data_IF_174550135131
#
_entry.id   IF_174550135131
#
_cell.length_a   1.000
_cell.length_b   1.000
_cell.length_c   1.000
_cell.angle_alpha   90.00
_cell.angle_beta   90.00
_cell.angle_gamma   90.00
#
_symmetry.space_group_name_H-M   'P 1'
#
loop_
_entity.id
_entity.type
_entity.pdbx_description
1 polymer ?
#
# COMPACT_ATOMS: atom_id res chain seq x y z
N UNK A 1 32.79 19.02 4.90
CA UNK A 1 31.82 19.09 5.96
C UNK A 1 30.63 18.80 5.18
N UNK A 2 29.93 17.47 4.73
CA UNK A 2 28.62 17.29 4.30
C UNK A 2 27.68 18.29 4.82
N UNK A 3 26.29 18.19 3.99
CA UNK A 3 25.66 19.49 4.55
C UNK A 3 25.84 21.04 4.52
N UNK A 4 27.17 21.39 4.20
CA UNK A 4 27.34 22.67 4.00
C UNK A 4 27.45 23.52 2.79
N UNK A 5 26.45 24.63 2.75
CA UNK A 5 26.67 25.30 1.61
C UNK A 5 27.85 26.14 1.13
N UNK A 6 28.48 25.55 -0.02
CA UNK A 6 28.88 26.80 -1.14
C UNK A 6 28.49 28.16 -1.28
N UNK A 7 29.21 29.08 -1.30
CA UNK A 7 29.34 30.82 -1.17
C UNK A 7 27.80 30.53 -2.82
N UNK A 8 28.20 30.07 -4.02
CA UNK A 8 27.38 29.92 -4.99
C UNK A 8 25.90 29.47 -4.93
N UNK A 9 25.81 28.36 -3.84
CA UNK A 9 25.39 27.12 -3.12
C UNK A 9 23.93 28.25 -2.62
N UNK A 10 24.66 28.55 -1.63
CA UNK A 10 24.08 29.70 -1.05
C UNK A 10 23.32 31.24 -1.27
N UNK A 11 24.20 31.53 -2.79
CA UNK A 11 23.45 32.58 -3.51
C UNK A 11 22.00 32.06 -4.06
N UNK A 12 21.89 31.17 -4.61
CA UNK A 12 20.93 30.01 -5.53
C UNK A 12 19.85 30.34 -4.29
N UNK A 13 20.33 29.53 -3.41
CA UNK A 13 19.30 29.22 -2.78
C UNK A 13 18.47 30.50 -1.58
N UNK A 14 19.53 31.89 -1.64
CA UNK A 14 18.70 33.29 -1.12
C UNK A 14 17.87 33.54 -2.67
N UNK A 15 18.17 33.38 -3.62
CA UNK A 15 17.55 33.64 -4.66
C UNK A 15 15.75 33.38 -4.57
N UNK A 16 15.90 32.20 -4.12
CA UNK A 16 14.28 31.58 -3.83
C UNK A 16 13.79 31.67 -2.71
N UNK A 17 14.34 32.13 -1.30
CA UNK A 17 14.06 32.51 -0.47
C UNK A 17 13.89 33.57 -0.37
N UNK A 18 12.66 34.11 0.91
CA UNK A 18 11.88 35.63 1.27
C UNK A 18 13.00 36.26 1.51
N UNK A 19 13.76 36.23 3.04
CA UNK A 19 14.83 36.42 3.30
C UNK A 19 15.93 35.34 3.15
N UNK A 20 17.36 36.65 3.21
CA UNK A 20 18.53 35.92 3.31
C UNK A 20 18.50 34.65 4.66
N UNK A 21 19.12 33.79 4.24
CA UNK A 21 19.47 33.03 4.76
C UNK A 21 20.86 32.95 4.90
N UNK A 22 21.27 32.44 6.21
CA UNK A 22 22.81 32.03 6.62
C UNK A 22 23.39 31.00 6.19
N UNK A 23 24.44 30.71 6.22
CA UNK A 23 24.98 29.32 5.73
C UNK A 23 24.99 28.49 6.53
N UNK A 24 24.59 28.56 8.24
CA UNK A 24 24.22 28.13 9.61
C UNK A 24 23.12 27.54 9.47
N UNK A 25 22.24 28.41 8.96
CA UNK A 25 20.75 28.16 9.05
C UNK A 25 20.33 26.69 7.91
N UNK A 26 21.27 26.62 6.67
CA UNK A 26 20.96 26.03 5.67
C UNK A 26 21.32 24.60 5.44
N UNK A 27 21.11 23.22 5.51
CA UNK A 27 21.46 21.94 4.81
C UNK A 27 21.59 21.53 3.60
N UNK A 28 22.22 21.43 2.76
CA UNK A 28 22.24 20.90 1.17
C UNK A 28 22.76 19.85 1.04
N UNK A 29 22.16 19.19 -0.06
CA UNK A 29 22.17 17.30 -0.28
C UNK A 29 21.92 17.58 -1.76
N UNK A 30 22.63 16.88 -2.11
CA UNK A 30 22.39 16.03 -3.87
C UNK A 30 21.85 15.02 -3.55
N UNK A 31 20.71 14.85 -4.69
CA UNK A 31 20.20 13.11 -5.18
C UNK A 31 20.39 12.40 -6.52
N UNK A 32 20.15 11.68 -6.95
CA UNK A 32 19.89 11.21 -8.25
C UNK A 32 18.76 10.99 -8.15
N UNK A 33 17.87 11.76 -8.92
CA UNK A 33 16.08 11.93 -8.80
C UNK A 33 15.59 10.55 -9.37
N UNK A 34 15.85 10.53 -10.73
CA UNK A 34 15.25 9.63 -11.82
C UNK A 34 16.37 9.15 -12.92
N UNK A 35 16.67 8.16 -13.86
CA UNK A 35 17.20 7.90 -14.98
C UNK A 35 16.21 7.25 -16.13
N UNK A 36 16.96 7.26 -17.06
CA UNK A 36 16.80 6.72 -18.10
C UNK A 36 16.19 4.83 -18.29
N UNK A 37 16.37 4.40 -17.58
CA UNK A 37 16.60 2.97 -17.53
C UNK A 37 15.01 2.11 -17.49
N UNK A 38 15.00 1.26 -18.12
CA UNK A 38 13.62 0.50 -18.19
C UNK A 38 12.60 0.54 -16.51
N UNK A 39 12.18 1.30 -16.60
CA UNK A 39 11.06 0.94 -15.37
C UNK A 39 10.24 -0.45 -15.53
N UNK A 40 10.77 -1.72 -15.54
CA UNK A 40 10.67 -2.91 -15.42
C UNK A 40 9.10 -3.26 -15.50
N UNK A 41 8.31 -2.54 -14.22
CA UNK A 41 6.81 -3.04 -13.02
C UNK A 41 6.04 -2.34 -14.39
N UNK A 42 6.12 -1.51 -15.18
CA UNK A 42 5.12 -0.75 -15.82
C UNK A 42 5.47 -0.46 -17.06
N UNK A 43 6.86 -1.46 -17.77
CA UNK A 43 7.11 -1.04 -19.00
C UNK A 43 7.17 0.50 -19.58
N UNK A 44 7.90 1.23 -18.77
CA UNK A 44 8.07 2.75 -19.31
C UNK A 44 9.70 3.23 -18.88
N UNK A 45 9.91 3.90 -20.41
CA UNK A 45 11.70 4.46 -20.07
C UNK A 45 11.07 6.12 -20.83
N UNK A 46 12.14 6.61 -19.53
CA UNK A 46 11.74 8.30 -19.76
C UNK A 46 12.77 8.36 -21.07
N UNK A 47 12.08 9.18 -21.68
CA UNK A 47 13.25 10.18 -22.82
C UNK A 47 14.29 10.63 -22.07
N UNK A 48 15.07 11.26 -22.41
CA UNK A 48 15.88 12.46 -21.96
C UNK A 48 15.03 13.55 -22.43
N UNK A 49 14.25 14.04 -23.57
CA UNK A 49 13.88 15.42 -23.35
C UNK A 49 12.78 15.14 -22.16
N UNK A 50 12.04 14.18 -21.65
CA UNK A 50 11.20 14.48 -20.64
C UNK A 50 12.23 15.24 -19.41
N UNK A 51 13.28 14.36 -19.20
CA UNK A 51 14.36 14.54 -17.69
C UNK A 51 14.96 16.09 -18.16
N UNK A 52 14.73 16.75 -19.55
CA UNK A 52 15.09 18.21 -19.37
C UNK A 52 14.24 18.78 -18.57
N UNK A 53 12.78 18.40 -18.99
CA UNK A 53 11.38 19.11 -18.38
C UNK A 53 11.73 18.92 -16.66
N UNK A 54 11.56 17.66 -16.43
CA UNK A 54 12.11 17.39 -14.98
C UNK A 54 13.57 18.43 -14.55
N UNK A 55 14.46 18.22 -15.16
CA UNK A 55 15.69 19.34 -14.89
C UNK A 55 15.20 20.84 -14.40
N UNK A 56 14.84 21.38 -15.35
CA UNK A 56 14.06 22.40 -15.62
C UNK A 56 13.19 23.00 -14.72
N UNK A 57 11.96 21.80 -13.89
CA UNK A 57 10.98 22.28 -13.07
C UNK A 57 12.11 22.12 -11.50
N UNK A 58 12.73 20.98 -11.29
CA UNK A 58 13.78 20.94 -10.30
C UNK A 58 14.64 22.23 -9.96
N UNK A 59 15.26 22.87 -10.69
CA UNK A 59 15.91 24.43 -10.69
C UNK A 59 15.23 25.43 -10.52
N UNK A 60 13.78 25.37 -11.01
CA UNK A 60 13.10 26.32 -10.56
C UNK A 60 13.04 26.41 -8.83
N UNK A 61 12.62 24.98 -8.75
CA UNK A 61 12.47 24.86 -7.07
C UNK A 61 11.08 24.12 -6.80
N UNK A 62 11.14 22.71 -6.76
CA UNK A 62 9.77 21.84 -6.52
C UNK A 62 10.05 21.39 -4.93
N UNK A 63 8.79 21.10 -3.91
CA UNK A 63 8.58 20.92 -2.90
C UNK A 63 9.87 19.53 -2.88
N UNK A 64 10.55 19.92 -1.08
CA UNK A 64 10.99 18.37 -0.81
C UNK A 64 10.49 17.88 0.47
N UNK A 65 9.84 16.67 0.26
CA UNK A 65 8.70 15.69 1.56
C UNK A 65 9.25 14.99 2.25
N UNK A 66 8.57 14.55 2.74
CA UNK A 66 8.68 12.96 3.20
C UNK A 66 7.75 12.35 3.06
N UNK A 67 8.01 10.92 2.24
CA UNK A 67 7.23 10.11 1.39
C UNK A 67 6.07 10.89 0.10
N UNK A 68 4.94 10.13 0.18
CA UNK A 68 4.04 10.36 -1.20
C UNK A 68 2.86 10.91 -0.30
N UNK A 69 2.51 12.16 0.97
CA UNK A 69 1.51 12.50 1.57
C UNK A 69 0.47 12.66 0.81
N UNK A 70 0.43 13.61 -0.36
CA UNK A 70 -0.58 13.64 -1.23
C UNK A 70 -1.24 12.93 -1.69
N UNK A 71 -0.53 11.55 -1.86
CA UNK A 71 -0.61 10.40 -2.57
C UNK A 71 -1.98 9.71 -1.82
N UNK A 72 -2.10 9.91 -0.61
CA UNK A 72 -3.27 9.02 0.17
C UNK A 72 -2.83 7.93 0.35
N UNK A 73 -1.25 7.43 0.44
CA UNK A 73 -0.98 6.08 0.21
C UNK A 73 -0.71 5.46 1.86
N UNK A 74 -2.29 5.10 2.52
CA UNK A 74 -2.08 4.36 3.83
C UNK A 74 -2.25 5.40 5.34
N UNK A 75 -2.44 6.17 4.99
CA UNK A 75 -3.08 7.95 6.26
C UNK A 75 -2.40 9.00 5.53
N UNK A 76 -4.11 9.94 5.65
CA UNK A 76 -3.86 11.01 5.10
C UNK A 76 -3.08 12.01 6.08
N UNK A 77 -1.98 12.41 5.27
CA UNK A 77 -1.20 13.47 6.28
C UNK A 77 -1.00 14.71 5.42
N UNK A 78 -0.74 15.62 6.51
CA UNK A 78 -0.70 16.74 5.20
C UNK A 78 0.69 17.23 4.87
N UNK A 79 0.27 17.34 3.36
CA UNK A 79 1.88 17.62 2.95
C UNK A 79 2.52 18.63 2.90
N UNK A 80 3.49 18.78 3.90
CA UNK A 80 4.67 19.59 4.66
C UNK A 80 5.64 19.49 3.68
N UNK A 81 5.95 20.75 2.53
CA UNK A 81 7.86 20.49 2.05
C UNK A 81 8.56 20.87 3.75
N UNK A 82 9.69 19.88 4.18
CA UNK A 82 10.68 20.19 4.65
C UNK A 82 11.97 21.18 4.19
N UNK A 83 12.21 20.75 2.27
CA UNK A 83 12.75 21.71 1.86
C UNK A 83 12.26 22.21 0.76
N UNK A 84 13.56 22.87 -0.24
CA UNK A 84 12.82 22.82 -1.67
C UNK A 84 14.22 22.51 -2.61
N UNK A 85 14.26 21.69 -3.53
CA UNK A 85 15.38 22.06 -4.71
C UNK A 85 15.28 23.48 -5.24
N UNK A 86 16.54 23.36 -5.56
CA UNK A 86 17.49 24.98 -5.93
C UNK A 86 18.24 24.95 -6.92
N UNK A 87 18.85 23.78 -7.48
CA UNK A 87 19.62 23.33 -8.88
C UNK A 87 19.30 21.82 -9.57
N UNK A 88 19.35 21.40 -10.43
CA UNK A 88 19.24 20.42 -11.12
C UNK A 88 20.46 19.76 -12.46
N UNK A 89 20.63 18.92 -12.56
CA UNK A 89 21.29 18.62 -13.88
C UNK A 89 21.01 17.23 -14.51
N UNK A 90 20.74 17.06 -16.15
CA UNK A 90 21.07 15.69 -16.69
C UNK A 90 22.12 14.97 -17.13
N UNK A 91 22.76 14.23 -16.50
CA UNK A 91 24.34 13.70 -16.82
C UNK A 91 24.24 12.06 -17.35
N UNK A 92 25.12 11.46 -17.56
CA UNK A 92 25.54 10.65 -17.95
C UNK A 92 25.09 9.58 -16.85
N UNK A 93 24.58 8.29 -17.26
CA UNK A 93 24.13 7.23 -16.34
C UNK A 93 24.94 6.72 -15.22
N UNK A 94 24.60 6.54 -14.47
CA UNK A 94 25.85 5.52 -13.93
C UNK A 94 25.76 4.07 -13.30
N UNK A 95 24.78 3.67 -14.09
CA UNK A 95 24.46 2.20 -13.93
C UNK A 95 23.84 1.37 -15.21
N UNK A 96 24.07 0.38 -15.58
CA UNK A 96 23.88 -0.66 -16.45
C UNK A 96 22.01 -0.56 -17.32
N UNK A 97 22.21 -0.06 -18.32
CA UNK A 97 20.25 0.27 -19.23
C UNK A 97 20.01 1.52 -18.73
N UNK A 98 20.69 2.33 -18.48
CA UNK A 98 21.23 3.94 -18.22
C UNK A 98 22.17 4.91 -18.95
N UNK A 99 21.57 5.73 -19.85
CA UNK A 99 22.69 6.79 -20.73
C UNK A 99 22.41 7.88 -19.79
N UNK A 100 20.52 8.26 -19.33
CA UNK A 100 20.93 9.45 -19.07
C UNK A 100 20.33 9.39 -17.35
N UNK A 101 20.52 10.54 -16.13
CA UNK A 101 20.26 10.64 -15.25
C UNK A 101 19.98 12.17 -15.21
N UNK A 102 18.88 12.32 -14.45
CA UNK A 102 18.26 13.43 -13.24
C UNK A 102 19.14 13.46 -11.65
N UNK A 103 19.58 14.69 -11.37
CA UNK A 103 20.16 15.18 -10.33
C UNK A 103 20.22 16.62 -9.95
N UNK A 104 19.43 16.29 -8.36
CA UNK A 104 18.78 17.87 -8.27
C UNK A 104 19.55 17.90 -6.85
N UNK A 105 20.37 19.77 -6.51
CA UNK A 105 20.19 19.80 -4.94
C UNK A 105 19.31 20.04 -4.55
N UNK A 106 19.06 19.72 -3.06
CA UNK A 106 17.60 20.59 -1.99
C UNK A 106 18.61 21.03 -1.15
N UNK A 107 18.13 22.11 0.01
CA UNK A 107 18.23 22.75 0.66
C UNK A 107 17.06 22.20 2.28
N UNK A 108 17.17 22.27 3.35
CA UNK A 108 16.49 21.87 4.04
C UNK A 108 17.33 23.04 5.30
N UNK A 109 15.89 24.08 6.08
CA UNK A 109 16.59 25.17 6.75
C UNK A 109 16.21 24.38 8.60
N UNK A 110 17.55 24.96 9.03
CA UNK A 110 17.79 23.98 10.84
C UNK A 110 16.75 24.87 11.57
N UNK A 111 16.58 24.11 12.41
CA UNK A 111 15.89 24.55 13.73
C UNK A 111 14.30 24.43 13.47
N UNK A 112 13.53 23.95 12.56
CA UNK A 112 11.88 24.03 12.09
C UNK A 112 11.68 22.83 12.69
N UNK A 113 9.93 22.96 13.01
CA UNK A 113 9.24 21.87 13.64
C UNK A 113 8.06 22.43 12.59
N UNK A 114 7.28 20.79 12.21
CA UNK A 114 6.36 20.51 11.14
C UNK A 114 5.78 19.53 11.03
N UNK A 115 4.42 19.44 11.82
CA UNK A 115 3.73 17.96 12.49
C UNK A 115 4.09 17.38 13.12
N UNK A 116 5.12 17.47 14.45
CA UNK A 116 5.68 17.17 15.23
C UNK A 116 7.14 16.22 15.02
N UNK A 117 7.39 16.56 13.58
CA UNK A 117 9.12 16.53 12.97
C UNK A 117 9.81 17.72 12.76
N UNK A 118 11.13 17.54 13.55
CA UNK A 118 12.03 18.29 13.68
C UNK A 118 12.60 18.28 12.49
N UNK A 119 13.29 19.71 11.56
CA UNK A 119 14.27 18.90 10.55
C UNK A 119 15.56 18.94 10.84
N UNK A 120 15.90 19.18 11.82
CA UNK A 120 17.51 18.79 12.45
C UNK A 120 17.53 17.38 12.79
N UNK A 121 16.13 16.33 12.89
CA UNK A 121 16.17 14.98 12.98
C UNK A 121 16.10 14.79 11.34
N UNK A 122 15.66 14.56 11.12
CA UNK A 122 15.73 14.45 9.42
C UNK A 122 16.90 14.88 8.43
N UNK A 123 17.85 16.24 8.88
CA UNK A 123 19.08 16.48 8.55
C UNK A 123 19.89 15.30 9.35
N UNK A 124 20.07 14.60 10.65
CA UNK A 124 20.69 13.85 11.52
C UNK A 124 20.17 12.26 10.72
N UNK A 125 19.03 12.30 10.44
CA UNK A 125 18.98 10.98 9.86
C UNK A 125 19.09 10.58 8.11
N UNK A 126 19.84 11.61 7.10
CA UNK A 126 20.49 11.63 6.10
C UNK A 126 21.79 11.71 6.24
N UNK A 127 22.41 12.58 7.29
CA UNK A 127 23.52 12.85 7.87
C UNK A 127 24.22 11.14 8.80
N UNK A 128 23.68 10.30 8.71
CA UNK A 128 23.78 9.09 9.71
C UNK A 128 23.65 8.02 8.31
N UNK A 129 22.60 7.92 7.55
CA UNK A 129 21.94 7.08 6.17
C UNK A 129 20.90 6.77 6.57
N UNK A 130 20.06 6.80 7.57
CA UNK A 130 19.05 6.02 7.88
C UNK A 130 17.63 6.68 6.49
N UNK A 131 17.76 7.71 6.41
CA UNK A 131 17.77 8.36 5.09
C UNK A 131 18.46 8.21 4.23
N UNK A 132 18.59 7.31 2.83
CA UNK A 132 19.25 7.20 2.03
C UNK A 132 18.87 7.58 0.60
N UNK A 133 17.10 7.85 0.40
CA UNK A 133 17.25 7.62 -0.89
C UNK A 133 15.98 8.45 -1.10
N UNK A 134 15.66 8.74 -2.48
CA UNK A 134 14.35 9.89 -2.97
C UNK A 134 13.66 9.09 -4.24
N UNK A 135 12.36 9.74 -3.98
CA UNK A 135 11.41 9.70 -5.07
C UNK A 135 10.81 10.90 -5.54
N UNK A 136 10.35 10.79 -6.56
CA UNK A 136 9.63 11.65 -7.36
C UNK A 136 8.56 11.50 -7.69
N UNK A 137 7.36 12.49 -7.78
CA UNK A 137 6.31 12.39 -8.33
C UNK A 137 6.40 13.41 -9.31
N UNK A 138 6.19 13.27 -10.99
CA UNK A 138 5.50 13.43 -11.99
C UNK A 138 4.89 12.99 -12.84
N UNK A 139 4.57 14.02 -14.06
CA UNK A 139 3.65 13.70 -15.18
C UNK A 139 4.33 13.72 -16.54
N UNK A 140 4.03 13.48 -17.11
CA UNK A 140 3.68 13.48 -18.79
C UNK A 140 2.65 13.01 -19.58
N UNK A 141 2.74 13.50 -20.82
CA UNK A 141 1.56 13.31 -21.98
C UNK A 141 1.73 12.33 -23.00
N UNK A 142 2.92 12.70 -23.37
CA UNK A 142 4.04 12.34 -24.56
C UNK A 142 3.96 10.85 -24.54
N UNK A 143 3.46 9.53 -25.27
CA UNK A 143 3.21 8.65 -24.79
C UNK A 143 3.78 7.21 -26.10
N UNK A 144 5.28 7.20 -26.45
CA UNK A 144 5.09 6.60 -27.74
C UNK A 144 5.67 5.62 -27.70
N UNK A 145 5.27 4.26 -28.76
CA UNK A 145 5.22 2.98 -28.58
C UNK A 145 6.80 2.82 -29.28
N UNK A 146 7.52 1.84 -28.57
CA UNK A 146 8.84 1.22 -28.94
C UNK A 146 8.89 0.45 -30.13
N UNK A 147 7.67 0.23 -30.38
CA UNK A 147 7.56 -1.08 -31.60
C UNK A 147 7.02 -0.08 -32.77
N UNK A 148 6.33 0.47 -32.54
CA UNK A 148 5.95 1.15 -34.30
C UNK A 148 6.46 2.90 -34.14
N UNK A 149 6.67 3.59 -32.81
CA UNK A 149 6.89 5.34 -32.86
C UNK A 149 5.25 5.96 -32.65
N UNK A 150 4.48 5.21 -32.70
CA UNK A 150 2.85 5.80 -32.37
C UNK A 150 2.73 6.24 -31.09
N UNK A 151 1.63 6.90 -30.63
CA UNK A 151 1.08 6.94 -29.22
C UNK A 151 0.78 5.28 -28.97
N UNK A 152 1.25 4.95 -27.63
CA UNK A 152 1.32 3.63 -26.96
C UNK A 152 -0.14 3.91 -26.61
N UNK A 153 -1.04 4.53 -26.29
CA UNK A 153 -2.06 4.26 -26.14
C UNK A 153 -3.22 4.50 -26.98
N UNK A 154 -2.89 4.53 -28.28
CA UNK A 154 -4.15 4.45 -29.43
C UNK A 154 -3.51 3.04 -30.35
N UNK A 155 -2.01 2.99 -30.43
CA UNK A 155 -1.88 1.51 -31.17
C UNK A 155 -2.45 0.55 -30.51
N UNK A 156 -2.47 -1.01 -31.43
CA UNK A 156 -2.35 -2.30 -30.40
C UNK A 156 -1.19 -2.94 -30.08
N UNK A 157 -0.02 -2.49 -30.01
CA UNK A 157 1.12 -2.58 -28.73
C UNK A 157 0.47 -2.61 -27.27
N UNK A 158 1.17 -4.04 -26.73
CA UNK A 158 0.64 -3.66 -25.80
C UNK A 158 2.29 -3.51 -24.89
N UNK A 159 2.11 -2.86 -23.66
CA UNK A 159 3.59 -2.91 -23.14
C UNK A 159 3.73 -3.88 -22.02
N UNK A 160 5.04 -4.67 -22.24
CA UNK A 160 5.65 -5.86 -21.58
C UNK A 160 5.55 -7.24 -22.93
N UNK A 161 4.81 -6.85 -23.70
CA UNK A 161 4.29 -8.01 -25.29
C UNK A 161 5.82 -8.00 -25.98
N UNK A 162 6.37 -8.46 -26.46
CA UNK A 162 7.01 -8.70 -27.38
C UNK A 162 6.61 -9.54 -28.78
N UNK A 163 7.04 -8.48 -29.74
CA UNK A 163 7.17 -8.20 -31.05
C UNK A 163 7.51 -8.46 -31.93
N UNK A 164 8.20 -9.18 -32.76
CA UNK A 164 9.24 -9.39 -33.77
C UNK A 164 10.70 -9.42 -32.87
N UNK A 165 10.79 -9.90 -31.40
CA UNK A 165 11.57 -10.11 -31.06
C UNK A 165 12.34 -8.92 -30.26
N UNK A 166 11.29 -7.83 -30.06
CA UNK A 166 11.38 -6.44 -29.61
C UNK A 166 10.44 -6.32 -28.22
N UNK A 167 10.84 -6.27 -27.04
CA UNK A 167 10.03 -5.61 -26.17
C UNK A 167 9.29 -4.17 -26.18
N UNK A 168 7.62 -4.51 -25.74
CA UNK A 168 6.77 -3.31 -26.20
C UNK A 168 6.96 -2.57 -24.96
N UNK A 169 7.19 -1.43 -24.91
CA UNK A 169 7.48 -0.20 -23.91
C UNK A 169 7.20 1.09 -23.90
N UNK A 170 6.95 1.73 -23.18
CA UNK A 170 6.56 3.17 -22.89
C UNK A 170 7.14 3.84 -22.90
N UNK A 171 7.97 5.04 -24.30
CA UNK A 171 9.17 6.36 -24.00
C UNK A 171 8.16 7.39 -23.50
N UNK A 172 8.17 7.76 -22.64
CA UNK A 172 7.25 8.83 -22.03
C UNK A 172 8.54 9.94 -22.59
N UNK A 173 7.52 10.88 -23.24
CA UNK A 173 7.69 12.41 -23.48
C UNK A 173 7.31 13.68 -23.41
N UNK A 174 7.92 14.77 -22.93
CA UNK A 174 6.88 15.85 -22.99
C UNK A 174 5.49 16.36 -23.98
N UNK A 175 4.56 16.70 -23.78
CA UNK A 175 4.94 17.81 -22.39
C UNK A 175 4.50 16.78 -20.71
N UNK A 176 5.23 17.52 -19.94
CA UNK A 176 5.33 16.98 -18.61
C UNK A 176 5.63 17.76 -17.51
N UNK A 177 5.67 17.29 -16.18
CA UNK A 177 6.39 18.27 -15.58
C UNK A 177 7.39 17.39 -13.78
N UNK A 178 7.55 17.90 -13.18
CA UNK A 178 8.48 17.65 -11.83
C UNK A 178 7.37 17.75 -10.87
N UNK A 179 6.59 17.51 -10.41
CA UNK A 179 5.52 18.18 -9.15
C UNK A 179 6.39 18.05 -8.02
N UNK A 180 7.06 16.99 -7.24
CA UNK A 180 7.51 17.05 -5.79
C UNK A 180 9.00 16.07 -6.15
N UNK A 181 9.71 16.16 -4.71
CA UNK A 181 10.72 15.03 -4.54
C UNK A 181 10.69 14.80 -3.22
N UNK A 182 10.27 13.74 -2.92
CA UNK A 182 10.60 12.66 -1.19
C UNK A 182 11.86 12.35 -1.01
N UNK A 183 12.09 12.29 0.21
CA UNK A 183 12.71 11.31 0.84
C UNK A 183 11.89 10.17 1.58
N UNK A 184 12.76 8.99 1.11
CA UNK A 184 12.03 7.86 1.72
C UNK A 184 13.16 6.81 2.10
N UNK A 185 12.86 5.39 2.71
CA UNK A 185 13.26 4.65 3.48
C UNK A 185 13.78 3.52 1.79
N UNK A 186 12.71 3.63 0.78
CA UNK A 186 12.80 2.93 -0.15
C UNK A 186 12.67 3.28 -1.25
N UNK A 187 14.01 4.06 -1.86
CA UNK A 187 13.93 5.23 -3.14
C UNK A 187 13.77 4.53 -4.50
N UNK A 188 13.94 5.59 -5.59
CA UNK A 188 13.66 4.94 -7.06
C UNK A 188 14.45 3.69 -7.55
N UNK A 189 16.06 3.63 -7.03
CA UNK A 189 16.76 2.72 -7.95
C UNK A 189 16.80 1.41 -6.90
N UNK A 190 18.08 0.94 -7.66
CA UNK A 190 17.96 -1.22 -7.78
C UNK A 190 18.89 -0.97 -6.13
N UNK A 191 19.50 0.17 -5.30
CA UNK A 191 20.12 -0.51 -4.33
C UNK A 191 19.38 0.06 -3.04
N UNK A 192 18.06 0.14 -3.22
CA UNK A 192 17.25 0.14 -2.11
C UNK A 192 16.23 -1.02 -1.59
N UNK A 193 16.29 -1.39 -0.39
CA UNK A 193 15.32 -2.80 0.46
C UNK A 193 15.55 -2.37 1.90
N UNK A 194 14.11 -2.51 2.54
CA UNK A 194 13.15 -3.55 2.40
C UNK A 194 11.71 -3.33 2.72
N UNK A 195 10.61 -3.76 2.30
CA UNK A 195 9.34 -3.84 2.71
C UNK A 195 8.16 -2.97 3.10
N UNK A 196 7.47 -2.68 1.93
CA UNK A 196 6.11 -2.60 2.11
C UNK A 196 5.44 -2.74 1.13
N UNK A 197 4.44 -3.66 0.77
CA UNK A 197 3.61 -4.24 -0.04
C UNK A 197 2.39 -3.48 0.44
N UNK A 198 1.29 -3.04 -0.62
CA UNK A 198 0.00 -3.24 -0.77
C UNK A 198 -0.74 -1.79 -0.16
N UNK A 199 -1.43 -0.92 -0.29
CA UNK A 199 -2.03 0.26 0.15
C UNK A 199 -3.28 0.56 -1.24
N UNK A 200 -4.63 -0.45 -0.83
CA UNK A 200 -5.46 0.46 -1.22
C UNK A 200 -5.28 1.66 -0.82
N UNK A 201 -5.54 2.98 -1.64
CA UNK A 201 -5.70 4.60 -1.15
C UNK A 201 -7.45 4.41 -0.61
N UNK A 202 -7.23 5.18 0.47
CA UNK A 202 -8.49 5.66 1.25
C UNK A 202 -8.41 7.48 0.86
N UNK A 203 -9.09 8.14 0.73
CA UNK A 203 -9.61 9.26 0.50
C UNK A 203 -8.86 10.80 0.25
N UNK A 204 -8.08 10.26 -0.63
CA UNK A 204 -7.16 11.43 -1.19
C UNK A 204 -7.46 11.98 -2.89
N UNK A 205 -9.01 11.05 -3.43
CA UNK A 205 -9.37 11.63 -4.49
C UNK A 205 -8.73 10.80 -5.66
N UNK A 206 -7.07 10.48 -5.62
CA UNK A 206 -6.84 9.88 -6.22
C UNK A 206 -7.07 8.16 -6.42
N UNK A 207 -6.62 8.03 -7.42
CA UNK A 207 -6.70 6.19 -7.93
C UNK A 207 -5.52 5.61 -8.40
N UNK A 208 -5.39 3.99 -8.48
CA UNK A 208 -4.31 3.21 -8.91
C UNK A 208 -4.74 2.89 -10.33
N UNK A 209 -3.60 3.27 -11.19
CA UNK A 209 -4.15 2.52 -12.86
C UNK A 209 -3.19 1.68 -12.76
N UNK A 210 -3.98 0.50 -13.25
CA UNK A 210 -3.46 -0.65 -13.41
C UNK A 210 -2.89 -0.91 -15.10
N UNK A 211 -4.18 -0.49 -15.61
CA UNK A 211 -4.95 -0.27 -17.70
C UNK A 211 -5.01 0.86 -17.71
N UNK A 212 -3.89 1.67 -18.10
CA UNK A 212 -4.11 3.49 -18.60
C UNK A 212 -4.63 3.26 -19.47
N UNK A 213 -4.24 2.12 -20.90
CA UNK A 213 -4.74 2.45 -22.41
C UNK A 213 -6.34 2.12 -22.42
N UNK A 214 -6.76 1.55 -21.30
CA UNK A 214 -8.68 1.60 -21.01
C UNK A 214 -8.90 3.29 -20.98
N UNK A 215 -8.20 4.42 -20.41
CA UNK A 215 -8.14 5.73 -19.86
C UNK A 215 -8.37 6.32 -21.40
N UNK A 216 -9.10 7.49 -21.79
CA UNK A 216 -9.20 8.36 -22.21
C UNK A 216 -7.77 9.24 -22.42
N UNK A 217 -7.36 9.12 -23.95
CA UNK A 217 -5.84 9.66 -23.90
C UNK A 217 -5.45 11.40 -23.72
N UNK A 218 -6.56 11.70 -23.81
CA UNK A 218 -6.63 13.13 -22.92
C UNK A 218 -6.52 13.09 -21.77
N UNK A 219 -6.99 11.89 -20.72
CA UNK A 219 -6.49 12.21 -19.10
C UNK A 219 -5.22 12.09 -18.82
N UNK A 220 -4.77 13.16 -18.05
CA UNK A 220 -3.50 13.18 -17.22
C UNK A 220 -3.58 12.80 -16.29
N UNK A 221 -2.15 11.78 -16.45
CA UNK A 221 -1.34 10.32 -15.45
C UNK A 221 -0.73 11.25 -14.81
N UNK A 222 -0.42 11.18 -13.51
CA UNK A 222 0.13 10.96 -12.34
C UNK A 222 1.28 10.09 -11.81
N UNK A 223 2.28 9.85 -11.71
CA UNK A 223 3.28 8.97 -11.42
C UNK A 223 4.31 9.16 -10.35
N UNK A 224 4.52 7.97 -9.63
CA UNK A 224 5.01 8.02 -8.10
C UNK A 224 6.25 6.94 -8.79
N UNK A 225 7.43 7.70 -8.42
CA UNK A 225 8.74 6.27 -8.44
C UNK A 225 9.46 5.91 -7.58
N UNK A 226 9.22 4.74 -7.33
CA UNK A 226 9.96 4.81 -5.73
C UNK A 226 10.22 2.95 -5.85
N UNK A 227 11.41 2.58 -5.47
CA UNK A 227 11.56 0.88 -5.66
C UNK A 227 11.77 0.20 -6.92
N UNK A 228 12.12 1.29 -7.47
CA UNK A 228 12.55 0.91 -9.31
C UNK A 228 11.02 0.64 -9.71
N UNK A 229 10.17 0.82 -9.04
CA UNK A 229 8.37 0.57 -9.44
C UNK A 229 7.41 2.04 -9.50
N UNK A 230 7.31 2.30 -10.47
CA UNK A 230 6.13 3.54 -11.23
C UNK A 230 4.64 2.96 -11.07
N UNK A 231 4.32 3.89 -9.83
CA UNK A 231 2.69 4.12 -9.26
C UNK A 231 2.24 4.42 -10.24
N UNK A 232 1.09 4.46 -11.53
CA UNK A 232 -0.26 5.51 -12.05
C UNK A 232 -0.77 5.56 -11.31
N UNK A 233 -0.95 6.95 -11.39
CA UNK A 233 -2.19 7.30 -10.62
C UNK A 233 -3.26 8.45 -11.36
N UNK A 234 -4.38 8.42 -11.08
CA UNK A 234 -5.40 9.46 -11.70
C UNK A 234 -6.28 10.21 -10.86
N UNK A 235 -6.94 11.55 -11.14
CA UNK A 235 -7.63 11.83 -10.37
C UNK A 235 -9.18 11.14 -10.69
N UNK A 236 -10.17 10.36 -9.27
CA UNK A 236 -11.24 10.08 -9.05
C UNK A 236 -12.09 10.51 -10.02
N UNK A 237 -12.06 11.62 -10.41
CA UNK A 237 -13.42 12.16 -11.12
C UNK A 237 -13.00 12.05 -12.57
N UNK A 238 -11.83 11.53 -12.93
CA UNK A 238 -11.39 11.63 -14.38
C UNK A 238 -11.86 10.00 -15.11
N UNK A 239 -12.35 9.13 -13.75
CA UNK A 239 -12.43 7.93 -14.04
C UNK A 239 -13.28 7.16 -14.89
N UNK A 240 -14.69 8.03 -14.95
CA UNK A 240 -15.63 8.33 -15.72
C UNK A 240 -15.40 8.71 -17.05
N UNK A 241 -14.72 9.11 -17.80
CA UNK A 241 -14.33 9.18 -18.90
C UNK A 241 -13.46 8.45 -19.21
N UNK A 242 -13.70 7.03 -19.42
CA UNK A 242 -13.24 5.56 -19.87
C UNK A 242 -13.42 5.32 -20.99
N UNK A 243 -12.00 5.44 -21.95
CA UNK A 243 -12.98 4.53 -23.61
C UNK A 243 -13.11 2.90 -23.35
N UNK A 244 -14.38 2.78 -23.25
CA UNK A 244 -15.16 1.37 -23.19
C UNK A 244 -14.73 0.97 -25.19
N UNK A 245 -12.97 1.13 -25.44
CA UNK A 245 -12.77 -0.16 -25.93
C UNK A 245 -12.81 -1.65 -25.51
N UNK A 246 -13.64 -2.21 -25.90
CA UNK A 246 -13.86 -3.48 -25.81
C UNK A 246 -12.88 -4.06 -25.65
N UNK A 247 -12.51 -5.68 -24.77
CA UNK A 247 -10.98 -5.47 -24.71
C UNK A 247 -10.35 -6.23 -26.04
N UNK A 248 -8.93 -6.12 -26.38
CA UNK A 248 -8.17 -6.64 -27.08
C UNK A 248 -8.69 -7.56 -28.08
N UNK A 249 -8.74 -6.77 -29.14
CA UNK A 249 -8.72 -7.82 -30.30
C UNK A 249 -7.79 -8.66 -30.49
N UNK A 250 -8.69 -10.01 -29.65
CA UNK A 250 -7.74 -11.71 -30.13
C UNK A 250 -8.62 -11.58 -31.71
N UNK A 251 -7.22 -12.19 -32.25
CA UNK A 251 -7.15 -12.57 -33.87
C UNK A 251 -8.72 -13.27 -33.49
N UNK A 252 -9.46 -13.47 -35.08
CA UNK A 252 -10.38 -13.79 -35.33
C UNK A 252 -10.49 -14.98 -35.50
N UNK A 253 -9.80 -16.10 -34.59
CA UNK A 253 -9.88 -17.31 -34.09
C UNK A 253 -11.27 -17.53 -33.19
N UNK A 254 -12.41 -17.60 -34.11
CA UNK A 254 -13.80 -18.52 -33.62
C UNK A 254 -13.30 -19.60 -32.21
N UNK A 255 -12.79 -19.84 -31.29
CA UNK A 255 -13.06 -21.03 -30.73
C UNK A 255 -14.24 -21.19 -30.52
N UNK A 256 -14.42 -22.82 -30.67
CA UNK A 256 -15.69 -23.07 -29.88
C UNK A 256 -15.51 -22.86 -28.77
N UNK A 257 -16.80 -23.40 -28.14
CA UNK A 257 -16.92 -23.35 -26.43
C UNK A 257 -15.49 -24.28 -25.93
N UNK A 258 -15.67 -25.76 -26.50
CA UNK A 258 -14.95 -26.71 -25.74
C UNK A 258 -13.54 -26.58 -25.91
N UNK A 259 -12.93 -25.46 -27.05
CA UNK A 259 -11.76 -24.95 -26.83
C UNK A 259 -11.23 -24.44 -26.39
N UNK A 260 -12.16 -23.41 -25.84
CA UNK A 260 -11.84 -22.48 -25.18
C UNK A 260 -11.80 -22.96 -23.50
N UNK A 261 -12.70 -24.02 -23.05
CA UNK A 261 -12.87 -24.36 -21.94
C UNK A 261 -11.94 -24.86 -21.44
N UNK A 262 -11.28 -26.23 -22.73
CA UNK A 262 -9.98 -26.90 -22.38
C UNK A 262 -9.00 -26.00 -22.37
N UNK A 263 -8.60 -24.59 -23.33
CA UNK A 263 -7.61 -23.91 -22.51
C UNK A 263 -7.74 -23.03 -21.37
N UNK A 264 -8.80 -23.25 -20.99
CA UNK A 264 -9.10 -22.58 -19.53
C UNK A 264 -8.90 -23.43 -18.48
N UNK A 265 -9.08 -25.03 -18.62
CA UNK A 265 -8.29 -25.76 -17.79
C UNK A 265 -7.17 -26.08 -17.69
N UNK A 266 -6.09 -25.82 -18.66
CA UNK A 266 -5.10 -25.87 -19.30
C UNK A 266 -4.17 -25.21 -18.44
N UNK A 267 -4.75 -23.68 -18.55
CA UNK A 267 -4.29 -22.27 -17.46
C UNK A 267 -4.69 -22.81 -16.20
N UNK A 268 -5.67 -22.80 -16.56
CA UNK A 268 -6.20 -23.21 -14.67
C UNK A 268 -5.41 -24.47 -13.85
N UNK A 269 -4.79 -25.24 -14.89
CA UNK A 269 -4.58 -26.76 -14.10
C UNK A 269 -2.84 -26.18 -13.95
N UNK A 270 -2.55 -25.34 -14.96
CA UNK A 270 -0.68 -25.02 -14.81
C UNK A 270 -0.64 -24.19 -13.71
N UNK A 271 -1.68 -23.21 -13.49
CA UNK A 271 -1.34 -22.19 -12.14
C UNK A 271 -1.58 -22.83 -10.74
N UNK A 272 -2.69 -23.83 -10.97
CA UNK A 272 -2.53 -25.08 -9.63
C UNK A 272 -1.10 -25.68 -9.31
N UNK A 273 -0.61 -26.00 -10.28
CA UNK A 273 0.38 -26.88 -10.35
C UNK A 273 1.74 -25.87 -9.50
N UNK A 274 1.79 -24.67 -10.52
CA UNK A 274 2.48 -23.42 -9.82
C UNK A 274 1.93 -23.06 -8.43
N UNK A 275 0.85 -23.03 -8.25
CA UNK A 275 0.79 -22.35 -6.56
C UNK A 275 1.27 -23.45 -5.39
N UNK A 276 0.67 -24.94 -5.93
CA UNK A 276 1.25 -26.07 -5.04
C UNK A 276 3.15 -26.12 -5.08
N UNK A 277 3.81 -25.55 -5.75
CA UNK A 277 4.86 -25.37 -5.80
C UNK A 277 5.82 -24.74 -5.07
N UNK A 278 5.02 -22.93 -4.79
CA UNK A 278 5.30 -22.17 -4.47
C UNK A 278 3.82 -21.70 -3.01
N UNK A 279 3.91 -22.73 -2.47
CA UNK A 279 2.70 -22.16 -1.35
C UNK A 279 3.18 -21.35 0.15
N UNK A 280 4.30 -20.98 0.27
CA UNK A 280 4.33 -20.01 1.22
C UNK A 280 4.70 -18.69 0.99
N UNK A 281 3.43 -18.30 1.25
CA UNK A 281 3.41 -16.23 1.32
C UNK A 281 2.95 -16.12 0.06
N UNK A 282 1.60 -16.56 -0.28
CA UNK A 282 1.31 -15.88 -1.54
C UNK A 282 -0.07 -15.43 -1.05
N UNK A 283 -0.63 -13.83 -1.44
CA UNK A 283 -2.06 -13.60 -1.11
C UNK A 283 -2.99 -14.38 -1.75
N UNK A 284 -3.58 -15.07 -1.24
CA UNK A 284 -5.54 -15.41 -1.69
C UNK A 284 -5.95 -14.68 -2.24
N UNK A 285 -6.12 -14.17 -3.27
CA UNK A 285 -7.27 -13.46 -3.57
C UNK A 285 -8.60 -14.40 -4.51
N UNK A 286 -10.01 -13.68 -3.85
CA UNK A 286 -11.02 -14.60 -4.16
C UNK A 286 -11.34 -13.59 -5.43
N UNK A 287 -11.51 -14.51 -6.63
CA UNK A 287 -11.93 -14.07 -7.94
C UNK A 287 -13.59 -12.99 -8.29
N UNK A 288 -13.87 -12.53 -8.61
CA UNK A 288 -15.15 -12.01 -8.50
C UNK A 288 -16.42 -12.72 -8.58
N UNK A 289 -16.05 -14.11 -9.78
CA UNK A 289 -17.12 -14.78 -9.67
C UNK A 289 -16.87 -16.13 -8.63
N UNK A 290 -16.33 -15.98 -8.50
CA UNK A 290 -15.94 -17.16 -6.91
C UNK A 290 -16.75 -16.51 -5.78
N UNK A 291 -16.62 -15.21 -4.98
CA UNK A 291 -17.50 -14.44 -4.50
C UNK A 291 -19.04 -14.19 -4.79
N UNK A 292 -18.98 -14.05 -6.11
CA UNK A 292 -20.64 -14.14 -6.55
C UNK A 292 -21.57 -15.43 -6.48
N UNK A 293 -20.88 -16.65 -6.83
CA UNK A 293 -21.19 -17.84 -6.24
C UNK A 293 -21.04 -18.05 -4.85
N UNK A 294 -20.18 -17.98 -3.99
CA UNK A 294 -20.04 -17.80 -2.57
C UNK A 294 -21.58 -16.60 -2.24
N UNK A 295 -21.16 -15.76 -2.30
CA UNK A 295 -22.68 -14.95 -1.71
C UNK A 295 -23.67 -15.50 -2.68
N UNK A 296 -23.75 -15.96 -3.65
CA UNK A 296 -25.26 -16.42 -3.76
C UNK A 296 -25.86 -14.76 -4.89
N UNK A 297 -24.93 -13.56 -5.08
CA UNK A 297 -25.39 -12.26 -5.63
C UNK A 297 -23.94 -11.56 -5.86
N UNK A 298 -24.08 -10.34 -6.72
CA UNK A 298 -23.24 -9.54 -6.84
C UNK A 298 -23.15 -8.58 -6.16
N UNK A 299 -22.03 -8.05 -5.23
CA UNK A 299 -22.02 -7.07 -3.95
C UNK A 299 -21.04 -6.13 -3.81
N UNK A 300 -20.83 -4.65 -3.73
CA UNK A 300 -20.23 -4.02 -3.93
C UNK A 300 -19.11 -4.67 -2.73
N UNK A 301 -17.20 -4.51 -2.76
CA UNK A 301 -16.85 -4.61 -1.91
C UNK A 301 -17.06 -3.86 -0.24
N UNK A 302 -17.56 -2.84 -0.38
CA UNK A 302 -17.89 -2.24 1.51
C UNK A 302 -19.31 -2.71 1.67
N UNK A 303 -20.14 -3.22 0.55
CA UNK A 303 -21.30 -3.77 1.33
C UNK A 303 -20.89 -5.21 1.86
N UNK A 304 -20.03 -5.85 1.37
CA UNK A 304 -18.92 -7.02 2.02
C UNK A 304 -18.78 -6.71 3.07
N UNK A 305 -17.63 -6.39 2.92
CA UNK A 305 -16.54 -5.47 4.52
C UNK A 305 -17.60 -5.22 5.84
N UNK A 306 -18.68 -4.29 5.35
CA UNK A 306 -19.39 -3.72 6.13
C UNK A 306 -20.50 -5.36 6.76
N UNK A 307 -20.90 -6.29 5.80
CA UNK A 307 -21.71 -7.72 6.83
C UNK A 307 -20.35 -8.33 6.78
N UNK A 308 -19.21 -8.71 6.75
CA UNK A 308 -18.56 -9.43 7.68
C UNK A 308 -17.89 -8.90 8.66
N UNK A 309 -18.17 -7.30 9.48
CA UNK A 309 -18.12 -6.83 10.43
C UNK A 309 -19.16 -7.23 11.28
N UNK A 310 -19.93 -6.92 10.82
CA UNK A 310 -21.80 -6.83 11.08
C UNK A 310 -21.31 -8.49 11.65
N UNK A 311 -21.39 -9.39 10.75
CA UNK A 311 -21.10 -11.20 11.34
C UNK A 311 -20.08 -11.19 11.86
N UNK A 312 -18.99 -10.87 12.27
CA UNK A 312 -17.69 -10.92 13.32
C UNK A 312 -18.72 -10.63 14.78
N UNK A 313 -19.00 -9.18 14.82
CA UNK A 313 -19.35 -8.94 16.10
C UNK A 313 -21.18 -9.55 16.28
N UNK A 314 -21.83 -10.21 15.80
CA UNK A 314 -22.99 -11.04 16.23
C UNK A 314 -22.08 -12.46 16.60
N UNK A 315 -21.55 -13.19 16.40
CA UNK A 315 -20.31 -13.90 16.45
C UNK A 315 -19.84 -14.01 18.06
N UNK A 316 -19.17 -12.42 18.17
CA UNK A 316 -18.96 -12.35 19.42
C UNK A 316 -19.67 -12.17 20.47
N UNK A 317 -20.88 -11.25 20.41
CA UNK A 317 -21.94 -10.95 20.82
C UNK A 317 -22.67 -12.80 21.50
N UNK A 318 -22.91 -13.73 20.53
CA UNK A 318 -23.24 -15.27 20.43
C UNK A 318 -22.61 -15.68 21.68
N UNK A 319 -20.96 -15.74 21.18
CA UNK A 319 -20.02 -16.62 21.94
C UNK A 319 -20.50 -16.16 23.38
N UNK A 320 -20.44 -14.40 24.06
CA UNK A 320 -20.80 -14.17 25.08
C UNK A 320 -21.94 -14.66 25.46
N UNK A 321 -23.45 -14.32 25.09
CA UNK A 321 -24.23 -15.14 25.47
C UNK A 321 -24.55 -16.37 25.74
N UNK A 322 -23.44 -17.58 24.80
CA UNK A 322 -23.56 -18.80 25.34
C UNK A 322 -23.00 -18.88 26.55
N UNK A 323 -22.04 -18.44 26.55
CA UNK A 323 -20.92 -18.37 27.84
C UNK A 323 -22.04 -18.02 29.14
N UNK A 324 -22.76 -17.05 29.24
CA UNK A 324 -23.64 -16.36 30.13
C UNK A 324 -24.92 -17.45 30.42
N UNK A 325 -25.56 -18.49 29.77
CA UNK A 325 -25.95 -19.32 30.00
C UNK A 325 -25.54 -20.92 30.34
N UNK A 326 -24.28 -20.87 30.24
CA UNK A 326 -23.27 -21.98 30.73
C UNK A 326 -23.28 -21.83 32.16
N UNK A 327 -22.67 -20.45 32.46
CA UNK A 327 -22.86 -19.77 33.75
C UNK A 327 -23.82 -20.45 34.47
N UNK A 328 -25.02 -19.88 33.71
CA UNK A 328 -26.63 -20.21 34.72
C UNK A 328 -26.53 -21.91 34.72
N UNK A 329 -26.24 -22.11 33.76
CA UNK A 329 -26.23 -23.85 34.02
C UNK A 329 -25.78 -24.11 35.07
N UNK A 330 -24.53 -24.03 35.00
CA UNK A 330 -23.37 -25.05 36.18
C UNK A 330 -22.87 -24.36 36.81
N UNK A 331 -22.70 -22.72 36.61
CA UNK A 331 -22.49 -21.90 38.05
C UNK A 331 -21.15 -22.14 38.12
N UNK A 332 -20.13 -22.24 39.19
CA UNK A 332 -18.81 -21.64 39.54
C UNK A 332 -18.06 -23.64 38.95
N UNK A 333 -18.60 -24.15 38.77
CA UNK A 333 -18.10 -25.53 37.76
C UNK A 333 -18.35 -25.54 36.36
N UNK A 334 -19.16 -24.36 35.89
CA UNK A 334 -18.68 -23.60 34.46
C UNK A 334 -17.87 -23.24 34.05
N UNK A 335 -15.91 -23.55 33.24
CA UNK A 335 -15.25 -23.44 32.85
C UNK A 335 -15.29 -22.72 31.25
N UNK A 336 -15.81 -20.92 32.03
CA UNK A 336 -15.99 -20.42 31.18
C UNK A 336 -14.61 -19.77 30.13
N UNK A 337 -13.84 -19.81 30.55
CA UNK A 337 -12.25 -19.36 29.74
C UNK A 337 -12.39 -20.54 28.77
N UNK A 338 -12.38 -21.56 29.10
CA UNK A 338 -12.09 -22.97 28.14
C UNK A 338 -13.68 -22.80 27.27
N UNK A 339 -14.34 -22.76 27.52
CA UNK A 339 -15.40 -22.67 26.88
C UNK A 339 -15.34 -21.63 25.80
N UNK A 340 -15.29 -20.51 26.07
CA UNK A 340 -14.74 -18.85 25.12
C UNK A 340 -13.30 -19.19 24.81
N UNK A 341 -12.56 -19.99 24.61
CA UNK A 341 -11.93 -20.21 23.80
C UNK A 341 -12.19 -21.44 22.91
N UNK A 342 -13.21 -22.26 22.95
CA UNK A 342 -13.38 -23.33 22.37
C UNK A 342 -14.39 -22.80 21.32
N UNK A 343 -15.37 -21.65 21.57
CA UNK A 343 -16.48 -21.06 20.63
C UNK A 343 -15.53 -20.29 19.97
N UNK A 344 -14.67 -19.62 20.38
CA UNK A 344 -13.80 -18.34 19.62
C UNK A 344 -12.90 -19.56 17.89
N UNK A 345 -12.85 -20.60 18.32
CA UNK A 345 -12.10 -21.59 17.31
C UNK A 345 -12.85 -21.34 15.93
N UNK A 346 -11.94 -20.69 14.68
CA UNK A 346 -12.40 -20.45 13.22
C UNK A 346 -13.41 -21.42 12.62
N UNK A 347 -13.34 -22.57 12.69
CA UNK A 347 -13.89 -23.53 12.44
C UNK A 347 -15.36 -23.76 12.94
N UNK A 348 -15.78 -22.87 14.26
CA UNK A 348 -16.60 -23.44 14.81
C UNK A 348 -18.17 -22.88 14.15
N UNK A 349 -19.23 -23.01 13.72
CA UNK A 349 -20.22 -22.80 12.89
C UNK A 349 -20.91 -21.63 14.08
N UNK A 350 -21.77 -20.63 13.61
CA UNK A 350 -22.88 -20.13 14.03
C UNK A 350 -23.80 -21.25 14.69
N UNK A 351 -24.03 -22.11 13.89
CA UNK A 351 -25.55 -23.35 14.19
C UNK A 351 -24.83 -23.86 15.42
N UNK A 352 -23.21 -24.19 15.07
CA UNK A 352 -23.07 -25.22 16.23
C UNK A 352 -22.99 -23.90 18.03
N UNK A 353 -22.34 -22.94 17.52
CA UNK A 353 -22.42 -21.87 18.69
C UNK A 353 -23.92 -21.74 19.29
N UNK A 354 -24.94 -21.80 18.58
CA UNK A 354 -26.32 -21.58 18.93
C UNK A 354 -27.06 -23.15 19.70
N UNK A 355 -25.94 -23.74 18.88
CA UNK A 355 -26.93 -25.66 19.59
C UNK A 355 -26.17 -25.91 21.15
N UNK A 356 -25.14 -25.19 21.37
CA UNK A 356 -24.00 -25.15 22.96
C UNK A 356 -24.97 -24.28 23.67
N UNK A 357 -25.64 -23.27 22.97
CA UNK A 357 -26.19 -21.74 24.19
C UNK A 357 -27.79 -22.80 24.27
N UNK A 358 -28.38 -23.13 23.29
CA UNK A 358 -29.66 -23.51 23.56
C UNK A 358 -29.77 -25.02 24.51
N UNK A 359 -28.23 -25.64 24.54
CA UNK A 359 -28.47 -26.74 26.00
C UNK A 359 -28.44 -26.20 26.79
N UNK A 360 -27.42 -25.39 26.69
CA UNK A 360 -26.87 -24.95 28.30
C UNK A 360 -28.26 -23.74 28.54
N UNK A 361 -29.44 -23.09 27.70
CA UNK A 361 -30.20 -22.76 28.29
C UNK A 361 -31.22 -23.50 28.64
N UNK A 362 -31.46 -25.02 27.79
CA UNK A 362 -32.10 -25.95 28.77
C UNK A 362 -31.72 -26.54 29.96
N UNK A 363 -30.70 -26.59 30.21
CA UNK A 363 -30.05 -27.20 31.44
C UNK A 363 -30.42 -26.02 32.36
N UNK A 364 -30.41 -24.68 32.61
CA UNK A 364 -30.76 -23.72 32.98
C UNK A 364 -31.48 -23.45 33.89
N UNK A 365 -33.01 -23.66 32.51
CA UNK A 365 -34.18 -23.86 32.72
C UNK A 365 -34.97 -25.41 33.92
N UNK A 366 -33.90 -26.23 33.82
CA UNK A 366 -34.22 -27.47 34.74
C UNK A 366 -33.55 -26.80 36.37
N UNK A 367 -33.04 -26.09 36.50
CA UNK A 367 -32.53 -25.60 37.65
C UNK A 367 -33.52 -25.12 38.26
N UNK A 368 -34.36 -25.33 39.49
CA UNK A 368 -35.69 -24.46 40.15
C UNK A 368 -34.89 -23.02 40.30
N UNK A 369 -35.88 -22.06 40.31
CA UNK A 369 -35.31 -20.99 41.30
C UNK A 369 -35.84 -21.09 42.49
N UNK A 370 -34.30 -20.89 42.75
CA UNK A 370 -34.06 -21.14 44.38
C UNK A 370 -32.67 -21.27 45.57
N UNK A 371 -31.56 -20.96 45.38
CA UNK A 371 -30.54 -21.03 46.32
C UNK A 371 -31.21 -22.33 47.65
N UNK A 372 -30.46 -23.32 47.51
CA UNK A 372 -30.21 -24.04 47.96
C UNK A 372 -28.77 -24.65 48.75
N UNK A 373 -28.49 -23.92 50.02
CA UNK A 373 -27.01 -24.18 50.45
C UNK A 373 -27.28 -25.04 51.68
N UNK A 374 -26.82 -26.09 51.90
CA UNK A 374 -26.94 -27.15 52.50
C UNK A 374 -25.33 -27.10 53.41
N UNK A 375 -25.16 -26.34 54.67
CA UNK A 375 -23.75 -26.78 54.96
C UNK A 375 -23.19 -28.05 55.89
N UNK A 376 -21.96 -28.20 55.41
CA UNK A 376 -21.27 -29.24 55.87
C UNK A 376 -20.82 -28.77 57.61
N UNK A 377 -20.81 -30.11 58.12
CA UNK A 377 -20.64 -29.76 59.79
C UNK A 377 -19.18 -29.20 59.85
N UNK A 378 -18.91 -28.41 61.01
CA UNK A 378 -17.09 -28.35 61.31
C UNK A 378 -16.90 -29.19 62.55
N UNK A 379 -15.60 -29.79 62.12
CA UNK A 379 -15.25 -30.78 63.00
C UNK A 379 -14.01 -29.59 64.02
N UNK A 380 -14.51 -29.24 65.17
CA UNK A 380 -13.41 -28.79 66.09
C UNK A 380 -11.99 -29.30 66.75
N UNK A 381 -10.51 -28.93 66.28
CA UNK A 381 -9.62 -29.70 67.01
C UNK A 381 -9.10 -27.93 67.77
N UNK A 382 -9.34 -28.71 69.42
CA UNK A 382 -8.48 -27.81 70.19
C UNK A 382 -7.64 -28.48 70.99
N UNK A 383 -6.35 -28.13 70.89
CA UNK A 383 -5.20 -28.55 71.78
C UNK A 383 -5.46 -28.27 73.30
N UNK A 384 -5.21 -29.08 74.20
CA UNK A 384 -4.95 -29.10 75.88
C UNK A 384 -4.31 -28.28 76.10
N UNK A 385 -4.68 -27.63 77.39
CA UNK A 385 -4.40 -26.33 77.80
C UNK A 385 -3.35 -26.41 79.16
N UNK A 386 -2.45 -27.50 79.18
CA UNK A 386 -1.52 -27.49 79.55
C UNK A 386 0.00 -26.23 79.46
N UNK A 387 0.09 -25.27 78.58
CA UNK A 387 1.21 -24.82 78.48
C UNK A 387 1.09 -23.20 79.26
N UNK A 388 0.01 -22.97 79.59
CA UNK A 388 0.31 -21.20 80.29
C UNK A 388 -0.66 -21.79 81.53
N UNK A 389 0.81 -22.05 82.63
CA UNK A 389 0.25 -21.28 83.70
C UNK A 389 1.31 -19.89 83.92
N UNK A 390 0.50 -19.12 84.43
CA UNK A 390 0.87 -18.23 86.10
C UNK A 390 -0.50 -18.67 86.75
#
# INVERSE_FOLDING_TARGET
>A
MFGVPTPSQLGKINEKAKRPLSKEEVFVFSSKMVGDKLIENRYVKLDKSLLQVLKDDATEGVALMLDHPWAGLGRPKAAYPYGRTFEAKVSKGDIEGEDWALFGDSYIVRGREKDGLSTDAIIADIEDGTIFDVSIGFGYEGTECSICGGSIRKCDHWPGRTYDNKLCYVIAKPPGYLMELSLVFDGAYETAGVLSADGEITDSGLSVVRDYKSLDSEIELMNIYSKNRLITLVRREDLERKIWKGGANMDDKKYTQEEVDAKVKEAVDAFKADLEKNAEGIDVFMLKHEAVEALGKEMEPNEVLKLAKEGMQYREELIEDTIAWGVRAEGEAFASDAWKQMLSEPTRTIEAIKAFRDQFKAKAEEIPAGRVTEPKKKEESVIPDEFYKV
#
